data_IF_726915664656
#
_entry.id   IF_726915664656
#
_cell.length_a   1.000
_cell.length_b   1.000
_cell.length_c   1.000
_cell.angle_alpha   90.00
_cell.angle_beta   90.00
_cell.angle_gamma   90.00
#
_symmetry.space_group_name_H-M   'P 1'
#
loop_
_entity.id
_entity.type
_entity.pdbx_description
1 polymer ?
#
# COMPACT_ATOMS: atom_id res chain seq x y z
N UNK A 1 -21.31 3.94 6.96
CA UNK A 1 -20.84 2.59 6.84
C UNK A 1 -19.66 2.21 5.62
N UNK A 2 -18.63 1.89 5.92
CA UNK A 2 -17.67 1.67 5.28
C UNK A 2 -17.87 1.31 3.92
N UNK A 3 -18.68 0.21 3.27
CA UNK A 3 -19.13 -0.07 1.97
C UNK A 3 -19.91 1.00 1.46
N UNK A 4 -20.83 1.85 1.55
CA UNK A 4 -21.23 2.93 1.44
C UNK A 4 -20.26 3.76 1.02
N UNK A 5 -19.45 4.12 1.67
CA UNK A 5 -17.84 5.06 1.36
C UNK A 5 -17.52 4.74 0.54
N UNK A 6 -16.62 3.69 0.44
CA UNK A 6 -16.00 3.00 -0.41
C UNK A 6 -16.51 3.29 -2.07
N UNK A 7 -18.12 2.95 -2.31
CA UNK A 7 -18.91 3.06 -3.48
C UNK A 7 -18.89 4.39 -3.92
N UNK A 8 -19.42 5.49 -3.02
CA UNK A 8 -19.24 6.77 -3.03
C UNK A 8 -18.07 7.78 -3.79
N UNK A 9 -16.96 7.14 -2.83
CA UNK A 9 -15.91 7.78 -3.16
C UNK A 9 -14.60 7.31 -4.25
N UNK A 10 -15.33 6.51 -5.44
CA UNK A 10 -14.54 6.38 -6.03
C UNK A 10 -13.54 4.91 -6.03
N UNK A 11 -13.44 4.52 -4.59
CA UNK A 11 -12.77 3.63 -4.52
C UNK A 11 -13.35 2.07 -4.75
N UNK A 12 -14.02 1.78 -5.38
CA UNK A 12 -14.52 0.66 -6.08
C UNK A 12 -13.93 0.47 -7.60
N UNK A 13 -13.90 1.91 -8.13
CA UNK A 13 -13.20 1.91 -9.38
C UNK A 13 -11.69 1.91 -9.67
N UNK A 14 -11.51 2.15 -8.48
CA UNK A 14 -9.47 2.23 -8.42
C UNK A 14 -9.61 1.06 -8.57
N UNK A 15 -10.52 0.16 -8.03
CA UNK A 15 -9.70 -1.17 -7.28
C UNK A 15 -10.70 -2.11 -8.30
N UNK A 16 -11.11 -1.82 -9.59
CA UNK A 16 -12.08 -2.68 -10.50
C UNK A 16 -10.85 -3.37 -10.59
N UNK A 17 -11.63 -4.71 -11.19
CA UNK A 17 -10.82 -5.94 -12.01
C UNK A 17 -10.58 -5.17 -13.74
N UNK A 18 -9.61 -5.77 -13.72
CA UNK A 18 -8.71 -5.26 -14.95
C UNK A 18 -9.43 -5.81 -16.80
N UNK A 19 -9.39 -7.42 -16.04
CA UNK A 19 -9.92 -8.40 -17.23
C UNK A 19 -11.77 -7.97 -17.66
N UNK A 20 -11.94 -7.58 -16.78
CA UNK A 20 -13.52 -7.49 -16.77
C UNK A 20 -14.53 -6.38 -16.39
N UNK A 21 -13.23 -5.31 -16.26
CA UNK A 21 -14.14 -3.66 -15.83
C UNK A 21 -15.10 -3.82 -14.00
N UNK A 22 -14.95 -4.99 -13.56
CA UNK A 22 -15.81 -4.97 -12.38
C UNK A 22 -15.27 -4.43 -11.38
N UNK A 23 -16.53 -3.51 -10.90
CA UNK A 23 -15.91 -2.70 -9.65
C UNK A 23 -15.64 -3.75 -8.55
N UNK A 24 -14.51 -3.41 -7.44
CA UNK A 24 -14.03 -3.94 -6.39
C UNK A 24 -13.96 -3.51 -5.17
N UNK A 25 -14.58 -3.96 -4.30
CA UNK A 25 -13.87 -3.00 -2.65
C UNK A 25 -12.78 -3.88 -2.60
N UNK A 26 -12.15 -2.70 -1.50
CA UNK A 26 -11.09 -3.12 -0.70
C UNK A 26 -12.29 -4.44 0.43
N UNK A 27 -11.05 -5.52 0.67
CA UNK A 27 -11.95 -6.13 1.80
C UNK A 27 -11.38 -6.60 2.96
N UNK A 28 -11.20 -5.04 3.38
CA UNK A 28 -10.66 -4.49 4.90
C UNK A 28 -12.12 -2.69 5.20
N UNK A 29 -12.37 -2.94 5.81
CA UNK A 29 -13.24 -1.10 6.55
C UNK A 29 -11.93 0.02 6.23
N UNK A 30 -11.37 -0.11 4.50
CA UNK A 30 -10.63 1.09 4.78
C UNK A 30 -11.03 2.22 4.80
N UNK A 31 -12.42 2.89 4.88
CA UNK A 31 -12.98 4.21 4.68
C UNK A 31 -13.17 4.40 6.15
N UNK A 32 -12.83 3.58 7.31
CA UNK A 32 -13.01 3.88 8.60
C UNK A 32 -11.41 3.86 9.19
N UNK A 33 -10.81 3.18 8.55
CA UNK A 33 -9.38 3.45 9.32
C UNK A 33 -8.60 4.37 8.70
N UNK A 34 -8.84 4.99 7.03
CA UNK A 34 -8.42 6.33 6.95
C UNK A 34 -8.90 7.01 7.83
N UNK A 35 -10.28 7.21 7.99
CA UNK A 35 -11.26 8.19 8.33
C UNK A 35 -10.35 8.42 9.97
N UNK A 36 -9.96 7.23 10.30
CA UNK A 36 -9.20 7.01 12.21
C UNK A 36 -8.25 7.77 12.12
N UNK A 37 -7.20 7.90 10.99
CA UNK A 37 -5.86 8.39 10.93
C UNK A 37 -6.12 9.57 10.73
N UNK A 38 -7.19 9.97 9.76
CA UNK A 38 -7.16 11.64 9.80
C UNK A 38 -7.95 12.60 10.53
N UNK A 39 -8.94 11.57 11.85
CA UNK A 39 -9.32 12.34 12.99
C UNK A 39 -7.97 12.11 14.02
N UNK A 40 -7.38 11.73 14.02
CA UNK A 40 -5.65 11.38 15.11
C UNK A 40 -5.21 12.13 14.42
N UNK A 41 -4.62 12.70 13.12
CA UNK A 41 -3.83 13.92 12.97
C UNK A 41 -4.78 15.23 13.00
N UNK A 42 -5.85 15.41 13.04
CA UNK A 42 -6.73 16.60 13.04
C UNK A 42 -6.30 17.26 14.43
N UNK A 43 -7.05 16.01 15.68
CA UNK A 43 -7.00 16.20 16.92
C UNK A 43 -5.59 16.53 17.42
N UNK A 44 -4.84 15.95 17.32
CA UNK A 44 -3.17 16.62 17.79
C UNK A 44 -2.82 17.91 16.89
N UNK A 45 -3.11 18.10 15.63
CA UNK A 45 -2.77 19.36 15.11
C UNK A 45 -3.59 20.38 16.01
N UNK A 46 -4.67 19.94 16.25
CA UNK A 46 -5.50 21.16 17.29
C UNK A 46 -5.19 21.47 18.58
N UNK A 47 -4.81 20.15 18.82
CA UNK A 47 -4.23 20.42 20.28
C UNK A 47 -3.04 21.54 20.48
N UNK A 48 -2.10 21.11 19.59
CA UNK A 48 -0.44 21.58 18.95
C UNK A 48 -1.06 23.25 18.73
N UNK A 49 -2.23 23.78 18.32
CA UNK A 49 -2.25 24.52 18.03
C UNK A 49 -3.21 25.80 18.81
N UNK A 50 -4.02 24.78 19.94
CA UNK A 50 -4.47 25.22 21.30
C UNK A 50 -2.83 25.60 21.95
N UNK A 51 -2.22 24.54 22.30
CA UNK A 51 -1.21 24.99 23.14
C UNK A 51 -0.14 26.45 22.47
N UNK A 52 0.00 26.51 21.42
CA UNK A 52 0.14 27.58 21.20
C UNK A 52 -0.46 29.04 21.31
N UNK A 53 -1.51 28.63 20.54
CA UNK A 53 -2.57 29.72 20.97
C UNK A 53 -3.42 30.70 21.91
N UNK A 54 -3.66 29.20 23.04
CA UNK A 54 -4.15 29.62 23.79
C UNK A 54 -6.08 29.38 23.35
N UNK A 55 -6.18 29.34 22.36
CA UNK A 55 -7.49 29.06 21.42
C UNK A 55 -8.17 27.31 21.19
N UNK A 56 -9.06 27.14 21.85
CA UNK A 56 -9.60 26.05 20.92
C UNK A 56 -10.56 25.58 20.13
N UNK A 57 -10.37 25.08 19.59
CA UNK A 57 -11.31 24.93 17.99
C UNK A 57 -12.25 23.82 17.71
N UNK A 58 -13.48 23.41 16.89
CA UNK A 58 -14.36 22.48 16.70
C UNK A 58 -14.06 21.67 15.45
N UNK A 59 -13.14 20.69 15.38
CA UNK A 59 -12.79 19.70 14.15
C UNK A 59 -13.76 18.81 13.48
N UNK A 60 -14.64 19.48 12.13
CA UNK A 60 -15.46 18.97 11.57
C UNK A 60 -14.75 17.53 10.41
N UNK A 61 -15.29 16.26 10.35
CA UNK A 61 -14.82 15.59 9.68
C UNK A 61 -16.01 14.31 8.64
N UNK A 62 -15.50 14.17 7.62
CA UNK A 62 -16.51 13.21 7.15
C UNK A 62 -15.24 11.96 6.60
N UNK A 63 -16.11 11.16 6.68
CA UNK A 63 -15.81 9.83 5.89
C UNK A 63 -15.22 9.65 4.39
N UNK A 64 -16.03 10.73 3.79
CA UNK A 64 -16.09 10.83 2.45
C UNK A 64 -15.10 11.45 1.89
N UNK A 65 -15.07 12.91 2.62
CA UNK A 65 -13.79 13.84 2.41
C UNK A 65 -12.71 13.26 2.79
N UNK A 66 -12.57 12.25 3.62
CA UNK A 66 -11.11 11.64 4.38
C UNK A 66 -10.76 11.03 3.39
N UNK A 67 -11.84 9.53 2.60
CA UNK A 67 -11.15 9.09 1.42
C UNK A 67 -10.83 9.88 0.06
N UNK A 68 -11.89 10.92 -0.04
CA UNK A 68 -11.50 11.62 -1.71
C UNK A 68 -10.30 12.57 -1.26
N UNK A 69 -9.48 12.80 0.08
CA UNK A 69 -8.67 13.47 0.29
C UNK A 69 -7.52 12.62 0.20
N UNK A 70 -7.36 11.33 0.86
CA UNK A 70 -6.33 10.24 0.59
C UNK A 70 -6.27 9.97 -0.83
N UNK A 71 -7.35 9.48 -1.90
CA UNK A 71 -7.06 9.09 -3.08
C UNK A 71 -6.74 10.25 -4.16
N UNK A 72 -6.99 11.66 -3.98
CA UNK A 72 -7.31 12.43 -4.64
C UNK A 72 -5.34 12.57 -5.55
N UNK A 73 -4.38 12.46 -4.79
CA UNK A 73 -3.19 12.24 -5.48
C UNK A 73 -2.63 11.90 -6.40
N UNK A 74 -2.93 9.83 -6.49
CA UNK A 74 -3.03 9.42 -7.49
C UNK A 74 -3.91 8.67 -8.07
N UNK A 75 -4.78 8.78 -7.28
CA UNK A 75 -6.34 7.66 -7.65
C UNK A 75 -7.26 8.34 -8.91
N UNK A 76 -7.10 9.91 -8.51
CA UNK A 76 -8.23 10.67 -8.99
C UNK A 76 -7.09 11.39 -10.07
N UNK A 77 -5.70 11.44 -10.18
CA UNK A 77 -4.80 12.45 -10.62
C UNK A 77 -4.80 13.14 -12.19
N UNK A 78 -6.18 12.11 -13.18
CA UNK A 78 -6.62 12.40 -14.46
C UNK A 78 -7.71 13.47 -14.43
N UNK A 79 -8.17 13.32 -13.48
CA UNK A 79 -9.57 14.56 -12.74
C UNK A 79 -8.74 15.82 -12.24
N UNK A 80 -7.60 16.04 -12.51
CA UNK A 80 -7.03 17.19 -11.82
C UNK A 80 -7.27 18.37 -12.51
N UNK A 81 -7.27 18.25 -14.06
CA UNK A 81 -7.37 19.10 -15.29
C UNK A 81 -8.83 18.89 -16.00
N UNK A 82 -9.94 20.10 -15.59
CA UNK A 82 -11.00 19.92 -15.98
C UNK A 82 -11.13 19.83 -17.98
N UNK A 83 -10.49 21.25 -18.44
CA UNK A 83 -10.11 21.34 -19.65
C UNK A 83 -9.38 19.99 -20.80
N UNK A 84 -8.89 18.80 -19.74
CA UNK A 84 -8.43 17.62 -20.36
C UNK A 84 -8.87 16.23 -20.16
N UNK A 85 -9.50 15.88 -21.09
CA UNK A 85 -9.38 14.39 -20.93
C UNK A 85 -8.64 13.43 -20.97
N UNK A 86 -8.37 12.65 -19.48
CA UNK A 86 -7.82 11.58 -19.27
C UNK A 86 -7.75 10.08 -19.42
N UNK A 87 -7.64 8.82 -19.87
CA UNK A 87 -8.06 7.73 -19.39
C UNK A 87 -7.48 7.29 -18.03
N UNK A 88 -8.41 7.63 -17.02
CA UNK A 88 -7.47 7.73 -15.44
C UNK A 88 -7.41 6.01 -15.69
N UNK A 89 -7.98 4.83 -15.94
CA UNK A 89 -7.88 3.52 -15.94
C UNK A 89 -6.25 2.60 -16.65
N UNK A 90 -6.19 3.57 -18.23
CA UNK A 90 -4.54 3.42 -18.23
C UNK A 90 -3.62 3.87 -17.18
N UNK A 91 -3.54 4.92 -17.14
CA UNK A 91 -2.70 5.14 -16.09
C UNK A 91 -2.70 4.28 -14.08
N UNK A 92 -4.13 4.26 -13.95
CA UNK A 92 -3.63 3.23 -12.70
C UNK A 92 -3.40 1.50 -13.34
N UNK A 93 -3.77 1.53 -14.38
CA UNK A 93 -3.15 0.19 -15.00
C UNK A 93 -1.48 0.10 -15.04
N UNK A 94 -1.07 0.46 -14.88
CA UNK A 94 0.46 0.44 -14.95
C UNK A 94 0.66 0.02 -13.52
N UNK A 95 0.10 0.67 -12.18
CA UNK A 95 0.57 0.36 -11.13
C UNK A 95 0.90 -1.38 -10.08
N UNK A 96 -0.44 -2.24 -10.80
CA UNK A 96 -0.21 -3.69 -10.33
C UNK A 96 1.13 -4.12 -10.96
N UNK A 97 1.74 -4.32 -10.39
CA UNK A 97 3.08 -5.05 -10.45
C UNK A 97 3.49 -6.45 -10.04
N UNK A 98 2.39 -7.17 -9.88
CA UNK A 98 2.06 -8.33 -9.66
C UNK A 98 2.26 -9.41 -10.99
N UNK A 99 3.23 -10.50 -10.69
CA UNK A 99 3.76 -11.37 -11.68
C UNK A 99 3.92 -12.71 -11.41
N UNK A 100 4.04 -13.35 -12.40
CA UNK A 100 3.47 -14.96 -11.94
C UNK A 100 4.83 -15.52 -12.49
N UNK A 101 5.52 -16.20 -11.50
CA UNK A 101 6.82 -16.77 -11.51
C UNK A 101 6.48 -18.30 -11.78
N UNK A 102 7.59 -19.00 -12.29
CA UNK A 102 6.65 -20.38 -12.09
C UNK A 102 6.63 -21.40 -10.74
N UNK A 103 6.52 -21.10 -9.46
CA UNK A 103 6.36 -21.70 -8.46
C UNK A 103 5.26 -20.47 -7.61
N UNK A 104 5.15 -19.01 -7.77
CA UNK A 104 4.71 -18.26 -7.33
C UNK A 104 4.54 -16.63 -7.34
N UNK A 105 3.72 -15.76 -7.24
CA UNK A 105 3.07 -14.71 -7.11
C UNK A 105 4.71 -13.74 -6.65
N UNK A 106 5.30 -12.87 -7.51
CA UNK A 106 5.63 -11.82 -6.87
C UNK A 106 5.61 -10.58 -7.24
N UNK A 107 6.15 -9.28 -6.89
CA UNK A 107 5.96 -7.58 -7.26
C UNK A 107 8.02 -7.49 -7.60
N UNK A 108 7.29 -7.17 -8.83
CA UNK A 108 9.34 -6.18 -9.28
C UNK A 108 8.32 -4.82 -10.09
N UNK A 109 9.68 -4.05 -10.05
CA UNK A 109 9.23 -2.75 -10.38
C UNK A 109 10.79 -1.91 -10.79
N UNK A 110 10.54 -1.33 -12.07
CA UNK A 110 11.67 -0.61 -12.41
C UNK A 110 11.08 1.11 -12.72
N UNK A 111 11.39 2.01 -12.07
CA UNK A 111 10.88 3.27 -12.32
C UNK A 111 12.01 3.98 -12.92
N UNK A 112 13.39 4.39 -12.40
CA UNK A 112 14.47 4.68 -12.90
C UNK A 112 15.11 4.19 -14.22
N UNK A 113 15.91 4.46 -14.99
CA UNK A 113 17.02 3.84 -15.66
C UNK A 113 17.57 2.96 -15.33
N UNK A 114 18.06 3.49 -14.32
CA UNK A 114 19.21 1.91 -13.68
C UNK A 114 18.55 0.69 -12.94
N UNK A 115 17.71 1.34 -12.83
CA UNK A 115 16.73 -0.06 -12.16
C UNK A 115 16.06 -0.95 -13.90
N UNK A 116 15.56 0.23 -14.70
CA UNK A 116 15.54 -1.04 -16.32
C UNK A 116 16.22 -1.46 -16.63
N UNK A 117 17.27 -1.24 -16.63
CA UNK A 117 18.87 -1.57 -17.33
C UNK A 117 19.27 -2.94 -15.92
N UNK A 118 19.25 -2.61 -14.84
CA UNK A 118 18.93 -4.22 -13.62
C UNK A 118 17.81 -4.59 -14.10
N UNK A 119 17.07 -4.75 -14.25
CA UNK A 119 15.90 -5.55 -14.84
C UNK A 119 16.27 -6.10 -16.09
N UNK A 120 16.61 -6.03 -16.94
CA UNK A 120 16.64 -6.39 -17.74
C UNK A 120 17.96 -7.10 -17.52
N UNK A 121 18.88 -7.25 -17.00
CA UNK A 121 19.88 -7.70 -17.08
C UNK A 121 19.68 -9.01 -16.24
N UNK A 122 18.29 -9.38 -15.07
CA UNK A 122 18.23 -9.47 -14.11
C UNK A 122 17.37 -10.74 -15.23
N UNK A 123 16.76 -10.47 -16.02
CA UNK A 123 15.62 -11.20 -16.87
C UNK A 123 16.61 -11.76 -18.25
N UNK A 124 17.79 -11.50 -18.33
CA UNK A 124 18.91 -12.12 -19.37
C UNK A 124 17.75 -11.46 -20.54
N UNK A 125 17.64 -10.29 -20.46
CA UNK A 125 17.12 -9.55 -21.62
C UNK A 125 17.77 -7.87 -21.92
N UNK A 126 19.29 -8.19 -21.98
CA UNK A 126 20.07 -6.79 -22.03
C UNK A 126 19.49 -6.02 -23.75
N UNK A 127 18.72 -6.95 -24.41
CA UNK A 127 18.41 -6.31 -25.89
C UNK A 127 17.50 -5.10 -25.46
N UNK A 128 16.45 -5.30 -24.45
CA UNK A 128 15.67 -4.38 -24.39
C UNK A 128 16.27 -3.37 -23.73
N UNK A 129 17.49 -2.92 -23.48
CA UNK A 129 18.07 -1.77 -22.66
C UNK A 129 18.15 -0.69 -23.68
N UNK A 130 18.21 -1.01 -24.62
CA UNK A 130 18.40 0.09 -25.98
C UNK A 130 17.45 -0.13 -27.05
N UNK A 131 16.40 -0.54 -26.27
CA UNK A 131 15.01 -1.09 -27.64
C UNK A 131 14.42 0.79 -27.51
N UNK A 132 14.33 1.54 -28.77
CA UNK A 132 13.38 3.05 -28.73
C UNK A 132 12.47 2.45 -27.44
N UNK A 133 11.43 1.68 -27.72
CA UNK A 133 10.29 1.96 -27.04
C UNK A 133 10.32 1.77 -25.66
N UNK A 134 11.58 1.43 -25.00
CA UNK A 134 12.18 1.28 -23.26
C UNK A 134 13.01 2.15 -23.53
N UNK A 135 13.54 2.94 -24.18
CA UNK A 135 15.15 3.52 -23.83
C UNK A 135 15.01 4.32 -22.41
N UNK A 136 14.40 5.31 -22.49
CA UNK A 136 13.98 5.99 -21.10
C UNK A 136 12.76 6.05 -20.67
N UNK A 137 12.67 6.72 -19.20
CA UNK A 137 11.37 6.82 -18.48
C UNK A 137 10.13 7.07 -19.26
N UNK A 138 10.13 7.95 -19.99
CA UNK A 138 8.73 8.51 -21.11
C UNK A 138 8.36 7.37 -21.89
N UNK A 139 9.28 6.94 -22.62
CA UNK A 139 8.99 5.79 -23.52
C UNK A 139 8.20 5.01 -22.57
N UNK A 140 8.83 4.28 -21.82
CA UNK A 140 8.61 3.15 -20.60
C UNK A 140 7.26 3.85 -19.96
N UNK A 141 6.73 4.51 -19.82
CA UNK A 141 5.50 4.92 -19.49
C UNK A 141 4.56 4.87 -20.44
N UNK A 142 4.44 5.87 -21.97
CA UNK A 142 3.99 5.33 -22.73
C UNK A 142 3.68 3.85 -23.42
N UNK A 143 4.22 3.30 -23.00
CA UNK A 143 4.58 1.62 -23.20
C UNK A 143 4.19 0.94 -21.94
N UNK A 144 3.47 1.60 -20.85
CA UNK A 144 3.67 0.53 -19.81
C UNK A 144 2.87 -0.89 -19.85
N UNK A 145 2.30 -1.06 -20.73
CA UNK A 145 1.12 -2.08 -20.74
C UNK A 145 1.98 -3.33 -21.10
N UNK A 146 2.68 -2.78 -22.34
CA UNK A 146 3.70 -3.61 -23.31
C UNK A 146 4.98 -3.98 -22.59
N UNK A 147 5.27 -2.97 -21.78
CA UNK A 147 6.49 -3.24 -21.11
C UNK A 147 6.23 -4.41 -19.65
N UNK A 148 4.50 -4.57 -19.25
CA UNK A 148 4.30 -5.42 -18.29
C UNK A 148 4.15 -6.75 -18.44
N UNK A 149 3.41 -6.77 -19.94
CA UNK A 149 3.69 -7.88 -20.37
C UNK A 149 4.05 -8.90 -20.63
N UNK A 150 5.17 -8.04 -21.77
CA UNK A 150 6.82 -8.78 -21.89
C UNK A 150 7.36 -9.20 -20.59
N UNK A 151 7.87 -8.17 -19.22
CA UNK A 151 8.43 -8.47 -18.09
C UNK A 151 7.62 -9.81 -17.33
N UNK A 152 6.55 -9.65 -17.77
CA UNK A 152 5.72 -11.12 -17.29
C UNK A 152 5.92 -12.22 -17.59
N UNK A 153 6.19 -11.80 -18.77
CA UNK A 153 6.33 -13.20 -19.64
C UNK A 153 7.95 -13.73 -19.34
N UNK A 154 8.71 -12.98 -19.11
CA UNK A 154 10.31 -13.11 -19.24
C UNK A 154 10.11 -13.25 -17.43
N UNK A 155 9.30 -12.94 -16.75
CA UNK A 155 9.50 -13.43 -15.14
C UNK A 155 8.91 -14.92 -15.38
N UNK A 156 7.93 -15.44 -15.67
CA UNK A 156 7.22 -16.36 -15.39
C UNK A 156 8.34 -17.87 -16.19
N UNK A 157 9.14 -17.86 -16.49
CA UNK A 157 10.28 -18.44 -16.56
C UNK A 157 11.04 -18.66 -15.71
N UNK A 158 11.06 -18.50 -14.60
CA UNK A 158 11.92 -18.45 -13.26
C UNK A 158 11.49 -18.99 -12.20
N UNK A 159 12.38 -19.64 -11.52
CA UNK A 159 11.84 -19.74 -9.94
C UNK A 159 11.49 -18.27 -8.89
N UNK A 160 10.99 -18.42 -8.33
CA UNK A 160 10.71 -16.82 -7.36
C UNK A 160 12.15 -16.13 -7.06
N UNK A 161 12.42 -17.21 -6.09
CA UNK A 161 13.85 -17.27 -5.16
C UNK A 161 15.08 -16.56 -5.93
N UNK A 162 15.03 -17.72 -7.05
CA UNK A 162 16.37 -17.25 -8.12
C UNK A 162 16.41 -15.69 -8.88
N UNK A 163 15.03 -15.87 -8.73
CA UNK A 163 14.77 -14.27 -9.34
C UNK A 163 14.70 -13.14 -8.60
N UNK A 164 14.73 -13.47 -7.38
CA UNK A 164 14.38 -12.52 -6.35
C UNK A 164 16.03 -11.97 -5.68
N UNK A 165 16.85 -13.08 -5.90
CA UNK A 165 18.26 -12.81 -5.43
C UNK A 165 18.96 -12.52 -7.26
N UNK A 166 18.76 -12.45 -8.11
CA UNK A 166 19.09 -11.77 -9.05
C UNK A 166 18.88 -10.34 -9.27
N UNK A 167 17.00 -10.09 -9.49
CA UNK A 167 16.86 -8.82 -8.99
C UNK A 167 17.54 -7.77 -7.90
N UNK A 168 17.65 -8.27 -6.76
CA UNK A 168 18.40 -7.49 -5.35
C UNK A 168 19.68 -7.62 -5.73
N UNK A 169 20.47 -8.29 -6.48
CA UNK A 169 22.19 -7.77 -7.25
C UNK A 169 21.61 -6.79 -7.87
N UNK A 170 20.89 -6.41 -8.92
CA UNK A 170 20.99 -5.75 -9.62
C UNK A 170 20.17 -4.48 -9.73
N UNK A 171 20.06 -4.37 -7.96
CA UNK A 171 19.29 -3.21 -7.40
C UNK A 171 17.96 -2.55 -7.88
N UNK A 172 16.95 -3.93 -8.36
CA UNK A 172 15.57 -3.83 -8.90
C UNK A 172 14.88 -4.12 -7.87
N UNK A 173 13.92 -2.42 -7.30
CA UNK A 173 12.95 -3.05 -6.41
C UNK A 173 12.25 -4.76 -6.76
N UNK A 174 12.11 -5.10 -5.95
CA UNK A 174 11.18 -6.35 -5.86
C UNK A 174 11.03 -7.55 -4.24
N UNK A 175 10.07 -7.64 -4.43
CA UNK A 175 9.00 -8.82 -3.28
C UNK A 175 8.79 -9.89 -3.43
N UNK A 176 9.00 -11.40 -2.36
CA UNK A 176 7.59 -12.41 -3.02
C UNK A 176 6.55 -11.61 -2.45
N UNK A 177 5.01 -11.94 -2.64
CA UNK A 177 3.96 -11.76 -2.33
C UNK A 177 3.58 -13.00 -1.49
N UNK A 178 3.64 -12.48 0.26
CA UNK A 178 3.47 -13.14 1.39
C UNK A 178 1.92 -13.29 1.44
N UNK A 179 2.10 -14.40 1.56
CA UNK A 179 -0.15 -14.68 2.55
C UNK A 179 0.59 -14.48 4.10
N UNK A 180 -0.98 -14.03 4.36
CA UNK A 180 -0.93 -13.81 5.80
C UNK A 180 -0.36 -14.38 6.81
N UNK A 181 -0.18 -16.12 6.38
CA UNK A 181 0.62 -16.96 7.43
C UNK A 181 1.92 -16.58 7.06
N UNK A 182 2.48 -16.79 6.06
CA UNK A 182 4.24 -16.08 5.84
C UNK A 182 4.71 -14.81 6.40
N UNK A 183 3.93 -14.24 6.37
CA UNK A 183 3.79 -12.85 6.93
C UNK A 183 4.74 -12.74 8.76
N UNK A 184 4.02 -14.17 9.00
CA UNK A 184 3.87 -14.19 10.91
C UNK A 184 5.49 -14.42 11.19
N UNK A 185 6.42 -15.30 9.83
CA UNK A 185 7.50 -16.48 10.01
C UNK A 185 8.44 -15.39 9.11
N UNK A 186 8.13 -14.23 8.61
CA UNK A 186 9.10 -13.45 7.82
C UNK A 186 9.89 -12.90 8.69
N UNK A 187 11.23 -12.62 8.01
CA UNK A 187 12.60 -12.38 8.56
C UNK A 187 12.50 -10.51 8.78
N UNK A 188 11.91 -10.04 8.13
CA UNK A 188 12.10 -8.77 8.03
C UNK A 188 11.12 -8.13 9.90
N UNK A 189 9.83 -8.86 9.29
CA UNK A 189 8.71 -8.78 10.15
C UNK A 189 9.33 -9.23 11.84
N UNK A 190 10.06 -10.06 12.12
CA UNK A 190 10.68 -10.70 12.87
C UNK A 190 11.62 -9.85 13.49
N UNK A 191 12.89 -9.38 12.51
CA UNK A 191 13.92 -8.31 12.96
C UNK A 191 13.45 -7.27 13.51
N UNK A 192 12.06 -6.70 12.80
CA UNK A 192 11.44 -5.17 13.38
C UNK A 192 10.79 -5.71 14.75
N UNK A 193 10.71 -6.60 14.72
CA UNK A 193 9.42 -7.07 16.18
C UNK A 193 8.50 -6.55 15.99
N UNK A 194 7.85 -6.70 14.74
CA UNK A 194 6.72 -5.76 13.83
C UNK A 194 5.22 -6.47 14.86
N UNK A 195 5.52 -7.62 15.18
CA UNK A 195 3.87 -8.93 15.98
C UNK A 195 4.34 -8.76 17.23
N UNK A 196 3.68 -7.70 17.87
CA UNK A 196 3.65 -8.35 19.53
C UNK A 196 3.23 -8.97 20.14
N UNK A 197 3.13 -9.93 21.19
CA UNK A 197 2.70 -11.29 21.78
C UNK A 197 2.76 -10.81 23.12
N UNK A 198 1.30 -11.35 24.01
CA UNK A 198 1.67 -11.15 25.16
C UNK A 198 -0.08 -12.31 25.74
N UNK A 199 0.33 -12.43 27.29
CA UNK A 199 -0.96 -13.46 27.60
C UNK A 199 -1.46 -12.92 28.75
N UNK A 200 -3.15 -12.31 28.21
CA UNK A 200 -3.83 -11.54 29.01
C UNK A 200 -5.12 -12.48 29.67
N UNK A 201 -4.83 -12.11 31.07
CA UNK A 201 -5.98 -13.10 31.93
C UNK A 201 -7.76 -12.80 31.22
N UNK A 202 -8.06 -14.23 30.70
CA UNK A 202 -9.53 -14.61 30.19
C UNK A 202 -9.40 -14.39 28.47
N UNK A 203 -7.86 -14.12 28.19
CA UNK A 203 -8.18 -14.10 26.92
C UNK A 203 -6.98 -15.07 26.30
N UNK A 204 -6.02 -15.57 27.29
CA UNK A 204 -4.85 -16.67 26.90
C UNK A 204 -3.72 -15.71 25.79
N UNK A 205 -3.33 -16.31 25.23
CA UNK A 205 -1.99 -15.89 24.39
C UNK A 205 -2.59 -15.34 23.26
N UNK A 206 -2.03 -13.79 23.07
CA UNK A 206 -2.94 -13.24 21.86
C UNK A 206 -1.21 -12.26 20.90
N UNK A 207 -1.76 -11.93 20.06
CA UNK A 207 -0.79 -11.66 18.95
C UNK A 207 -1.11 -10.17 18.35
N UNK A 208 -0.59 -9.28 18.07
CA UNK A 208 -1.07 -8.33 17.05
C UNK A 208 -0.29 -6.97 16.69
N UNK A 209 0.23 -6.45 15.52
CA UNK A 209 0.63 -5.15 15.45
C UNK A 209 0.99 -4.47 16.44
N UNK A 210 2.27 -4.07 16.77
CA UNK A 210 2.69 -2.96 17.40
C UNK A 210 2.56 -1.77 16.53
N UNK A 211 1.90 -0.63 17.36
CA UNK A 211 2.12 0.83 17.16
C UNK A 211 3.05 1.03 15.67
N UNK A 212 3.00 1.34 14.72
CA UNK A 212 4.12 1.69 13.92
C UNK A 212 5.26 2.71 14.02
N UNK A 213 4.52 3.99 14.89
CA UNK A 213 5.57 4.98 15.36
C UNK A 213 6.30 4.41 16.34
N UNK A 214 7.74 4.76 16.50
CA UNK A 214 8.32 4.22 17.64
C UNK A 214 8.78 5.71 17.98
N UNK A 215 8.96 6.16 19.47
CA UNK A 215 9.25 7.60 19.76
C UNK A 215 10.26 7.12 20.91
N UNK A 216 11.66 7.89 20.86
CA UNK A 216 12.92 7.76 21.44
C UNK A 216 12.49 8.12 23.23
N UNK A 217 11.39 8.59 23.24
CA UNK A 217 11.18 9.42 24.64
C UNK A 217 10.27 9.15 25.65
N UNK A 218 9.20 8.68 24.70
CA UNK A 218 7.64 8.16 24.44
C UNK A 218 7.06 6.97 24.39
N UNK A 219 7.73 6.19 24.09
CA UNK A 219 7.27 4.55 23.99
C UNK A 219 6.02 4.24 24.04
N UNK A 220 5.35 3.70 22.77
CA UNK A 220 3.71 3.40 22.63
C UNK A 220 4.35 2.24 23.39
N UNK A 221 2.86 1.39 24.67
CA UNK A 221 3.29 0.45 25.23
C UNK A 221 1.06 0.11 25.05
N UNK A 222 1.01 -1.51 24.63
CA UNK A 222 -0.14 -1.83 24.86
C UNK A 222 -0.27 -2.69 26.16
N UNK A 223 -0.98 -1.42 26.89
CA UNK A 223 -1.08 -1.98 28.34
C UNK A 223 -1.97 -2.90 28.70
N UNK A 224 -3.05 -2.76 28.27
CA UNK A 224 -4.10 -4.11 28.08
C UNK A 224 -5.21 -4.09 27.11
N UNK A 225 -5.59 -5.61 27.17
CA UNK A 225 -6.62 -5.98 26.31
C UNK A 225 -7.92 -5.09 25.62
N UNK A 226 -8.59 -5.95 24.56
CA UNK A 226 -9.67 -5.23 24.38
C UNK A 226 -10.83 -5.51 25.74
N UNK A 227 -11.21 -4.40 26.31
CA UNK A 227 -12.17 -4.82 27.01
C UNK A 227 -13.26 -5.52 27.20
N UNK A 228 -13.80 -6.02 28.16
CA UNK A 228 -14.91 -6.57 27.98
C UNK A 228 -16.22 -5.83 28.29
N UNK A 229 -17.51 -5.96 27.78
CA UNK A 229 -18.52 -5.71 27.53
C UNK A 229 -18.68 -4.87 29.11
N UNK A 230 -18.78 -3.22 29.50
CA UNK A 230 -19.36 -2.70 30.05
C UNK A 230 -18.42 -2.76 31.64
N UNK A 231 -17.24 -2.91 30.65
CA UNK A 231 -15.72 -3.26 31.88
C UNK A 231 -15.62 -2.11 32.73
N UNK A 232 -15.02 -1.12 32.14
CA UNK A 232 -15.03 0.38 32.19
C UNK A 232 -16.36 1.66 32.83
N UNK A 233 -17.59 1.38 32.66
CA UNK A 233 -18.46 2.05 32.70
C UNK A 233 -18.54 2.67 33.94
N UNK A 234 -17.86 2.00 35.10
CA UNK A 234 -18.13 3.08 36.37
C UNK A 234 -16.67 3.97 36.28
N UNK A 235 -15.58 3.88 35.63
CA UNK A 235 -14.45 4.40 35.92
C UNK A 235 -14.10 5.55 34.96
N UNK A 236 -15.43 6.13 34.15
CA UNK A 236 -15.67 6.88 33.42
C UNK A 236 -16.39 7.84 34.07
#
# INVERSE_FOLDING_TARGET
>A
YDPVIQALSGATDIQADRDTGRPRMFRIIVADKTTALTAAQAVSSALYAREVSGIGQHIRLSMLESMLAFFWPEGMAGLVYEDKEFDVRKIQGTQDLIYKAKDRYITAGAVSDDEWRGMCRALNREDLINDEIFSDSSSRMVNAQKRKELTGEEISKWNSNELLERFQREGVPCAPLLDRMELMDHEQITANETIWYDNFDGFGQIRQARPAARFSETESEIVRPAPKLGEHGLEI
#
